data_IF_334400913259
#
_entry.id   IF_334400913259
#
_cell.length_a   1.000
_cell.length_b   1.000
_cell.length_c   1.000
_cell.angle_alpha   90.00
_cell.angle_beta   90.00
_cell.angle_gamma   90.00
#
_symmetry.space_group_name_H-M   'P 1'
#
loop_
_entity.id
_entity.type
_entity.pdbx_description
1 polymer ?
#
# COMPACT_ATOMS: atom_id res chain seq x y z
N UNK A 1 16.96 46.93 -37.40
CA UNK A 1 17.48 46.11 -35.81
C UNK A 1 18.95 46.33 -36.32
N UNK A 2 19.66 46.37 -36.12
CA UNK A 2 21.17 46.09 -36.53
C UNK A 2 21.64 44.42 -36.07
N UNK A 3 22.23 43.74 -37.02
CA UNK A 3 22.61 42.07 -37.08
C UNK A 3 22.99 41.67 -35.61
N UNK A 4 23.41 42.58 -34.61
CA UNK A 4 24.15 42.36 -33.36
C UNK A 4 22.97 42.81 -32.32
N UNK A 5 22.53 43.40 -32.68
CA UNK A 5 21.45 43.60 -31.83
C UNK A 5 20.38 42.56 -32.02
N UNK A 6 20.04 41.87 -32.93
CA UNK A 6 19.20 41.10 -33.12
C UNK A 6 19.60 40.01 -32.55
N UNK A 7 20.84 39.50 -32.69
CA UNK A 7 21.36 38.22 -31.92
C UNK A 7 21.60 38.15 -30.70
N UNK A 8 22.34 39.62 -30.20
CA UNK A 8 21.87 39.83 -28.43
C UNK A 8 20.49 39.49 -27.97
N UNK A 9 19.36 40.09 -28.60
CA UNK A 9 18.00 40.06 -28.66
C UNK A 9 17.72 37.96 -28.41
N UNK A 10 18.09 37.42 -29.72
CA UNK A 10 17.77 36.22 -29.57
C UNK A 10 18.91 35.43 -28.61
N UNK A 11 19.85 35.64 -28.14
CA UNK A 11 20.15 35.14 -27.29
C UNK A 11 19.77 35.48 -25.46
N UNK A 12 19.24 36.60 -25.85
CA UNK A 12 18.69 36.77 -24.06
C UNK A 12 17.26 36.21 -24.49
N UNK A 13 16.66 36.13 -25.31
CA UNK A 13 15.35 35.20 -25.66
C UNK A 13 15.40 33.21 -25.43
N UNK A 14 16.47 33.23 -25.34
CA UNK A 14 17.31 31.41 -25.58
C UNK A 14 17.24 31.86 -24.41
N UNK A 15 17.86 32.35 -23.32
CA UNK A 15 18.27 32.44 -21.80
C UNK A 15 16.77 32.24 -21.03
N UNK A 16 16.43 33.49 -21.44
CA UNK A 16 14.53 33.39 -20.69
C UNK A 16 13.99 32.16 -20.90
N UNK A 17 13.73 31.57 -22.23
CA UNK A 17 13.29 30.36 -22.62
C UNK A 17 13.97 29.41 -21.63
N UNK A 18 14.71 28.85 -21.86
CA UNK A 18 15.68 28.19 -21.36
C UNK A 18 15.80 27.67 -19.73
N UNK A 19 15.47 29.08 -19.04
CA UNK A 19 15.36 29.43 -17.83
C UNK A 19 13.93 28.55 -17.22
N UNK A 20 12.28 29.11 -18.21
CA UNK A 20 11.36 28.92 -17.98
C UNK A 20 11.01 27.42 -18.63
N UNK A 21 11.52 26.59 -19.09
CA UNK A 21 11.66 25.40 -19.82
C UNK A 21 12.25 24.50 -18.45
N UNK A 22 14.02 24.94 -18.00
CA UNK A 22 14.02 24.25 -17.04
C UNK A 22 13.01 24.28 -15.73
N UNK A 23 11.99 25.14 -15.32
CA UNK A 23 11.71 25.62 -14.09
C UNK A 23 10.49 24.26 -14.56
N UNK A 24 9.69 24.53 -15.44
CA UNK A 24 8.99 23.84 -15.73
C UNK A 24 9.16 22.22 -15.23
N UNK A 25 10.34 21.71 -15.32
CA UNK A 25 10.67 20.33 -15.48
C UNK A 25 10.75 19.96 -13.78
N UNK A 26 11.42 21.08 -13.29
CA UNK A 26 12.04 21.15 -12.48
C UNK A 26 10.89 20.74 -11.28
N UNK A 27 10.24 22.00 -11.27
CA UNK A 27 8.88 21.80 -10.52
C UNK A 27 8.43 21.02 -10.74
N UNK A 28 7.61 20.34 -11.87
CA UNK A 28 6.90 19.48 -11.88
C UNK A 28 7.58 17.72 -11.62
N UNK A 29 8.65 17.43 -11.58
CA UNK A 29 9.37 16.41 -11.13
C UNK A 29 10.22 16.15 -10.08
N UNK A 30 10.05 17.33 -8.98
CA UNK A 30 10.91 17.27 -7.67
C UNK A 30 9.59 16.78 -6.33
N UNK A 31 10.28 16.16 -6.21
CA UNK A 31 9.26 14.84 -5.09
C UNK A 31 8.95 15.65 -3.60
N UNK A 32 7.61 15.58 -3.35
CA UNK A 32 7.31 16.56 -2.53
C UNK A 32 7.96 15.67 -0.87
N UNK A 33 8.27 14.34 -0.75
CA UNK A 33 8.66 13.80 0.46
C UNK A 33 10.15 14.62 0.64
N UNK A 34 10.94 14.61 -0.50
CA UNK A 34 12.18 14.92 -0.27
C UNK A 34 12.51 16.74 -0.12
N UNK A 35 11.51 17.10 -0.29
CA UNK A 35 11.18 18.64 -0.46
C UNK A 35 10.49 19.24 1.07
N UNK A 36 9.76 18.28 1.64
CA UNK A 36 9.65 18.23 3.44
C UNK A 36 10.52 18.29 4.53
N UNK A 37 11.75 16.97 3.63
CA UNK A 37 12.37 16.59 4.55
C UNK A 37 13.44 18.48 4.73
N UNK A 38 13.50 18.70 3.50
CA UNK A 38 14.83 19.80 3.35
C UNK A 38 14.01 20.99 3.80
N UNK A 39 12.72 20.98 3.53
CA UNK A 39 12.04 21.88 4.81
C UNK A 39 12.30 22.03 6.12
N UNK A 40 12.19 20.67 6.68
CA UNK A 40 12.01 20.45 8.07
C UNK A 40 13.56 20.91 9.01
N UNK A 41 13.93 19.56 8.19
CA UNK A 41 15.62 19.68 8.77
C UNK A 41 16.79 20.29 8.32
N UNK A 42 16.26 20.99 7.05
CA UNK A 42 17.55 22.02 6.65
C UNK A 42 16.82 23.56 6.79
N UNK A 43 15.51 23.33 7.11
CA UNK A 43 15.20 25.08 7.36
C UNK A 43 14.84 26.01 6.40
N UNK A 44 15.11 25.23 5.27
CA UNK A 44 14.86 26.07 3.99
C UNK A 44 13.60 26.06 3.13
N UNK A 45 13.33 27.62 3.48
CA UNK A 45 12.14 27.88 3.04
C UNK A 45 11.53 28.06 1.45
N UNK A 46 12.51 28.13 0.51
CA UNK A 46 12.49 27.91 -0.29
C UNK A 46 11.36 26.89 -0.96
N UNK A 47 11.83 25.64 -0.26
CA UNK A 47 11.40 24.02 -0.15
C UNK A 47 10.25 24.43 0.19
N UNK A 48 9.38 25.15 1.37
CA UNK A 48 8.26 25.27 1.38
C UNK A 48 7.50 26.20 0.35
N UNK A 49 8.26 27.22 -0.44
CA UNK A 49 7.31 27.76 -1.40
C UNK A 49 7.03 26.75 -2.96
N UNK A 50 8.22 26.25 -2.82
CA UNK A 50 7.95 25.08 -3.96
C UNK A 50 6.77 23.81 -3.95
N UNK A 51 6.58 24.20 -2.53
CA UNK A 51 5.57 22.60 -2.13
C UNK A 51 4.28 23.60 -2.62
N UNK A 52 4.52 24.85 -2.16
CA UNK A 52 3.10 25.38 -2.32
C UNK A 52 2.75 25.90 -3.70
N UNK A 53 3.51 25.65 -4.47
CA UNK A 53 3.69 26.35 -5.97
C UNK A 53 3.51 24.64 -6.59
N UNK A 54 3.60 23.90 -5.96
CA UNK A 54 2.71 22.37 -6.22
C UNK A 54 1.38 22.04 -5.62
N UNK A 55 1.47 22.38 -5.10
CA UNK A 55 -0.11 22.35 -4.54
C UNK A 55 -1.31 23.36 -5.40
N UNK A 56 -0.88 24.40 -6.04
CA UNK A 56 -1.80 25.22 -6.77
C UNK A 56 -0.77 25.22 -8.33
N UNK A 57 -0.77 24.24 -8.89
CA UNK A 57 -0.11 24.17 -10.06
C UNK A 57 -0.81 25.41 -11.44
N UNK A 58 -1.31 25.78 -11.19
CA UNK A 58 -2.53 26.51 -12.27
C UNK A 58 -2.15 27.40 -12.73
N UNK A 59 -1.55 28.37 -11.90
CA UNK A 59 -1.09 29.59 -12.20
C UNK A 59 0.28 29.28 -12.69
N UNK A 60 1.23 28.65 -12.02
CA UNK A 60 2.34 28.08 -12.59
C UNK A 60 2.52 27.24 -14.37
N UNK A 61 1.67 26.84 -14.33
CA UNK A 61 1.64 26.38 -15.59
C UNK A 61 1.17 27.04 -17.00
N UNK A 62 0.20 28.25 -16.27
CA UNK A 62 -0.10 29.20 -17.33
C UNK A 62 0.87 30.59 -17.23
N UNK A 63 1.30 30.40 -16.82
CA UNK A 63 2.77 31.73 -16.83
C UNK A 63 3.84 31.05 -17.54
N UNK A 64 3.92 29.48 -17.54
CA UNK A 64 5.30 28.93 -18.05
C UNK A 64 4.96 28.47 -19.78
N UNK A 65 3.41 28.38 -19.71
CA UNK A 65 2.71 28.39 -21.04
C UNK A 65 3.02 29.51 -21.85
N UNK A 66 2.63 30.59 -21.01
CA UNK A 66 2.83 31.85 -21.60
C UNK A 66 3.98 32.37 -22.43
N UNK A 67 4.85 31.97 -21.27
CA UNK A 67 6.18 32.52 -21.45
C UNK A 67 7.29 31.76 -22.38
N UNK A 68 7.17 30.58 -22.67
CA UNK A 68 7.32 29.60 -23.86
C UNK A 68 6.90 29.83 -24.83
N UNK A 69 5.65 30.35 -25.32
CA UNK A 69 5.15 30.46 -26.82
C UNK A 69 5.60 32.02 -26.82
N UNK A 70 5.32 32.72 -26.05
CA UNK A 70 6.02 34.12 -26.00
C UNK A 70 6.84 34.39 -27.19
N UNK A 71 7.83 34.09 -26.23
CA UNK A 71 9.39 33.81 -26.10
C UNK A 71 9.72 33.25 -27.54
N UNK A 72 9.14 31.64 -27.68
CA UNK A 72 9.42 31.21 -28.89
C UNK A 72 9.06 32.03 -30.40
N UNK A 73 7.76 32.56 -30.33
CA UNK A 73 7.49 33.62 -31.36
C UNK A 73 8.31 35.05 -31.82
N UNK A 74 8.60 34.89 -30.53
CA UNK A 74 9.58 36.72 -30.76
C UNK A 74 10.85 36.12 -31.21
N UNK A 75 11.66 34.95 -30.54
CA UNK A 75 12.79 34.59 -31.41
C UNK A 75 12.46 33.94 -32.75
N UNK A 76 11.31 33.45 -33.30
CA UNK A 76 11.39 32.98 -34.48
C UNK A 76 11.46 34.59 -35.44
N UNK A 77 10.86 35.43 -35.08
CA UNK A 77 10.56 36.79 -35.84
C UNK A 77 12.14 37.41 -35.76
N UNK A 78 12.78 37.04 -34.50
CA UNK A 78 14.03 37.84 -34.20
C UNK A 78 14.58 37.08 -35.00
N UNK A 79 14.94 35.82 -35.26
CA UNK A 79 15.68 34.84 -35.57
C UNK A 79 15.90 34.99 -37.55
N UNK A 80 14.29 35.32 -37.08
CA UNK A 80 14.36 34.94 -39.34
C UNK A 80 15.11 36.82 -39.32
N UNK A 81 14.75 37.75 -38.95
CA UNK A 81 15.58 38.95 -39.35
C UNK A 81 16.85 39.03 -39.24
N UNK A 82 17.62 38.20 -38.36
CA UNK A 82 19.06 38.32 -38.11
C UNK A 82 20.21 36.86 -38.82
N UNK A 83 18.90 36.08 -39.29
CA UNK A 83 19.74 35.22 -40.00
C UNK A 83 19.59 34.93 -41.40
N UNK A 84 18.23 35.01 -41.77
CA UNK A 84 17.91 35.09 -43.18
C UNK A 84 18.76 36.21 -44.77
N UNK A 85 19.07 36.71 -43.96
CA UNK A 85 20.18 37.75 -45.10
C UNK A 85 21.76 37.06 -45.11
N UNK A 86 21.92 36.72 -44.44
CA UNK A 86 23.09 35.19 -44.72
C UNK A 86 22.39 34.30 -45.52
N UNK A 87 21.71 33.87 -45.61
CA UNK A 87 21.02 32.92 -46.57
C UNK A 87 20.70 33.27 -48.11
N UNK A 88 19.99 34.57 -47.75
CA UNK A 88 19.73 34.78 -48.58
C UNK A 88 21.02 35.76 -49.90
N UNK A 89 21.98 36.22 -49.32
CA UNK A 89 23.05 36.38 -49.70
C UNK A 89 24.27 35.27 -50.29
N UNK A 90 23.90 33.98 -49.59
CA UNK A 90 24.89 32.55 -50.56
C UNK A 90 23.59 31.93 -51.16
N UNK A 91 22.29 32.14 -51.20
CA UNK A 91 21.63 32.08 -52.62
C UNK A 91 20.83 33.02 -53.48
N UNK A 92 21.79 33.74 -53.47
CA UNK A 92 21.61 34.76 -54.32
C UNK A 92 21.62 34.39 -56.01
N UNK A 93 21.97 33.51 -56.66
CA UNK A 93 22.33 33.07 -57.75
C UNK A 93 21.62 31.96 -58.50
N UNK A 94 20.29 31.15 -56.88
CA UNK A 94 19.81 30.40 -57.22
C UNK A 94 18.44 31.09 -57.72
N UNK A 95 17.95 31.65 -58.61
CA UNK A 95 16.69 31.97 -59.04
C UNK A 95 16.08 32.57 -58.09
N UNK A 96 14.52 32.23 -59.01
CA UNK A 96 13.42 32.32 -57.83
C UNK A 96 12.81 31.46 -57.00
N UNK A 97 13.96 30.35 -56.92
CA UNK A 97 13.46 29.51 -55.62
C UNK A 97 14.63 29.72 -54.38
N UNK A 98 15.60 30.83 -54.56
CA UNK A 98 16.37 30.93 -53.75
C UNK A 98 16.11 31.66 -52.15
N UNK A 99 15.41 32.35 -52.47
CA UNK A 99 14.16 33.31 -51.48
C UNK A 99 13.42 32.40 -50.74
N UNK A 100 12.63 31.37 -50.94
CA UNK A 100 11.96 30.54 -50.56
C UNK A 100 12.68 29.59 -49.34
N UNK A 101 13.82 28.80 -50.24
CA UNK A 101 14.90 27.85 -49.79
C UNK A 101 15.47 28.72 -48.65
N UNK A 102 15.72 29.96 -48.81
CA UNK A 102 16.66 31.03 -47.90
C UNK A 102 16.03 30.85 -46.47
N UNK A 103 14.70 31.28 -46.78
CA UNK A 103 13.43 31.32 -45.06
C UNK A 103 13.46 30.00 -44.95
N UNK A 104 13.18 28.67 -45.82
CA UNK A 104 13.17 27.35 -45.02
C UNK A 104 14.24 26.67 -44.11
N UNK A 105 15.77 27.03 -44.99
CA UNK A 105 16.89 27.19 -43.93
C UNK A 105 17.26 28.14 -42.81
N UNK A 106 16.60 29.51 -42.52
CA UNK A 106 16.14 30.07 -41.69
C UNK A 106 15.61 29.33 -40.74
N UNK A 107 14.41 28.85 -40.99
CA UNK A 107 13.12 28.59 -40.11
C UNK A 107 13.90 27.21 -39.40
N UNK A 108 14.19 26.53 -40.18
CA UNK A 108 15.45 25.14 -39.71
C UNK A 108 16.21 25.68 -38.67
N UNK A 109 17.06 26.45 -39.05
CA UNK A 109 17.97 26.35 -38.22
C UNK A 109 18.20 27.13 -36.87
N UNK A 110 16.82 28.54 -36.73
CA UNK A 110 16.43 29.28 -35.47
C UNK A 110 15.62 28.12 -34.87
N UNK A 111 15.14 27.47 -35.44
CA UNK A 111 13.76 26.40 -34.48
C UNK A 111 14.51 25.18 -33.55
N UNK A 112 15.34 24.77 -34.73
CA UNK A 112 16.06 23.71 -34.63
C UNK A 112 17.31 23.76 -33.40
N UNK A 113 17.79 25.09 -33.29
CA UNK A 113 18.65 25.50 -32.64
C UNK A 113 18.09 26.03 -30.96
N UNK A 114 16.59 26.64 -31.08
CA UNK A 114 15.68 26.90 -30.00
C UNK A 114 15.48 25.71 -29.52
N UNK A 115 14.90 25.13 -30.31
CA UNK A 115 14.16 23.76 -29.35
C UNK A 115 15.28 23.08 -28.79
N UNK A 116 16.67 22.85 -29.43
CA UNK A 116 18.00 22.32 -28.49
C UNK A 116 18.14 23.00 -27.36
N UNK A 117 18.78 24.51 -27.35
CA UNK A 117 19.36 25.04 -26.76
C UNK A 117 18.01 25.67 -25.30
N UNK A 118 17.40 26.00 -26.08
CA UNK A 118 16.29 26.86 -25.07
C UNK A 118 15.12 25.99 -24.70
N UNK A 119 15.10 24.93 -25.02
CA UNK A 119 13.67 23.41 -24.74
C UNK A 119 14.54 22.45 -23.91
N UNK A 120 15.08 21.28 -24.90
CA UNK A 120 15.76 20.18 -24.54
C UNK A 120 16.42 20.11 -23.76
N UNK A 121 18.09 21.00 -23.63
CA UNK A 121 18.80 20.77 -22.87
C UNK A 121 18.53 21.34 -21.43
N UNK A 122 17.75 22.43 -20.87
CA UNK A 122 17.75 22.65 -19.94
C UNK A 122 16.96 21.75 -19.13
N UNK A 123 15.80 21.31 -20.20
CA UNK A 123 15.11 19.98 -18.92
C UNK A 123 15.37 18.91 -18.73
N UNK A 124 16.64 18.44 -19.72
CA UNK A 124 17.57 17.44 -19.20
C UNK A 124 18.56 17.72 -18.38
N UNK A 125 18.64 19.06 -17.78
CA UNK A 125 19.41 19.26 -16.36
C UNK A 125 18.49 19.52 -15.44
N UNK A 126 17.53 19.88 -15.34
CA UNK A 126 16.80 19.80 -14.49
C UNK A 126 16.17 18.81 -13.89
N UNK A 127 15.99 17.33 -15.19
CA UNK A 127 15.46 16.01 -14.37
C UNK A 127 16.58 15.48 -13.74
N UNK A 128 17.76 15.79 -13.70
CA UNK A 128 19.49 15.49 -12.92
C UNK A 128 19.13 15.21 -11.57
N UNK A 129 18.65 17.14 -11.08
CA UNK A 129 18.83 17.10 -9.81
C UNK A 129 17.19 18.15 -9.58
N UNK A 130 15.97 17.30 -9.82
CA UNK A 130 14.87 18.15 -9.96
C UNK A 130 14.52 19.52 -8.39
N UNK A 131 14.66 18.40 -7.12
CA UNK A 131 14.73 19.20 -5.92
C UNK A 131 15.60 20.64 -5.72
N UNK A 132 17.02 20.17 -5.87
CA UNK A 132 18.15 21.60 -5.91
C UNK A 132 18.16 22.51 -7.13
N UNK A 133 17.81 22.10 -7.76
CA UNK A 133 17.26 23.17 -9.07
C UNK A 133 15.83 23.84 -9.03
N UNK A 134 14.60 22.92 -8.04
CA UNK A 134 13.25 24.16 -7.65
C UNK A 134 13.76 25.04 -7.26
N UNK A 135 14.34 24.62 -5.93
CA UNK A 135 14.56 25.67 -5.09
C UNK A 135 15.42 26.63 -5.03
N UNK A 136 15.91 26.57 -5.94
CA UNK A 136 16.98 27.58 -6.61
C UNK A 136 15.63 28.81 -7.63
N UNK A 137 15.20 27.81 -8.63
CA UNK A 137 14.02 29.00 -9.49
C UNK A 137 13.16 29.27 -8.75
N UNK A 138 12.47 28.98 -7.70
CA UNK A 138 11.20 29.29 -7.45
C UNK A 138 10.96 30.84 -6.94
N UNK A 139 11.85 31.49 -6.40
CA UNK A 139 12.02 32.52 -6.17
C UNK A 139 11.53 33.65 -7.49
N UNK A 140 13.02 33.64 -8.37
CA UNK A 140 12.30 34.01 -9.71
C UNK A 140 11.17 34.04 -10.42
N UNK A 141 10.92 32.51 -10.53
CA UNK A 141 9.43 32.06 -10.86
C UNK A 141 8.15 32.91 -9.81
N UNK A 142 8.16 33.22 -8.81
CA UNK A 142 7.34 33.40 -8.25
C UNK A 142 6.78 34.71 -8.67
N UNK A 143 8.59 35.59 -8.57
CA UNK A 143 8.24 37.40 -9.35
C UNK A 143 7.63 37.25 -10.42
N UNK A 144 8.11 36.23 -11.41
CA UNK A 144 7.07 36.25 -12.78
C UNK A 144 5.80 36.06 -12.91
N UNK A 145 5.42 35.25 -11.73
CA UNK A 145 3.82 34.49 -11.65
C UNK A 145 2.99 36.48 -11.31
N UNK A 146 4.33 36.72 -10.37
CA UNK A 146 3.51 38.04 -9.96
C UNK A 146 3.24 39.06 -10.87
N UNK A 147 4.05 39.46 -11.72
CA UNK A 147 4.08 40.37 -12.74
C UNK A 147 3.24 39.81 -13.63
N UNK A 148 2.99 38.65 -14.07
CA UNK A 148 1.77 38.01 -15.10
C UNK A 148 0.90 37.71 -14.46
N UNK A 149 0.73 37.80 -13.20
CA UNK A 149 -1.04 37.75 -12.65
C UNK A 149 -2.35 38.91 -13.07
N UNK A 150 -2.07 39.46 -13.51
CA UNK A 150 -3.46 40.11 -14.35
C UNK A 150 -3.89 39.74 -15.87
N UNK A 151 -2.43 38.65 -16.25
CA UNK A 151 -2.85 38.15 -17.73
C UNK A 151 -3.24 36.70 -17.51
N UNK A 152 -2.72 36.20 -16.13
CA UNK A 152 -3.00 34.54 -15.77
C UNK A 152 -4.89 34.70 -15.43
N UNK A 153 -4.98 36.01 -14.59
CA UNK A 153 -6.43 36.19 -14.48
C UNK A 153 -7.44 35.79 -15.78
N UNK A 154 -6.86 36.37 -16.86
CA UNK A 154 -7.48 36.36 -18.18
C UNK A 154 -7.72 35.52 -18.19
N UNK A 155 -6.50 34.73 -18.93
CA UNK A 155 -6.59 33.03 -19.04
C UNK A 155 -7.39 31.88 -18.19
N UNK A 156 -7.01 31.70 -17.12
CA UNK A 156 -7.78 30.82 -16.33
C UNK A 156 -9.04 31.42 -16.56
N UNK A 157 -9.51 32.42 -16.12
CA UNK A 157 -10.99 33.02 -16.47
C UNK A 157 -11.58 32.39 -17.69
N UNK A 158 -10.81 32.61 -18.53
CA UNK A 158 -11.40 32.00 -19.60
C UNK A 158 -11.38 30.29 -19.82
N UNK A 159 -10.35 30.00 -19.83
CA UNK A 159 -10.20 28.36 -19.62
C UNK A 159 -11.58 27.89 -18.12
N UNK A 160 -11.57 28.39 -17.62
CA UNK A 160 -12.86 28.01 -16.38
C UNK A 160 -13.93 28.14 -17.29
N UNK A 161 -14.40 29.40 -18.16
CA UNK A 161 -15.62 29.68 -18.19
C UNK A 161 -15.51 28.32 -19.30
N UNK A 162 -14.93 27.80 -20.33
CA UNK A 162 -14.83 26.79 -21.30
C UNK A 162 -15.29 25.35 -20.70
N UNK A 163 -14.40 25.16 -19.57
CA UNK A 163 -14.52 24.15 -18.46
C UNK A 163 -16.23 23.61 -18.53
N UNK A 164 -16.63 24.86 -17.85
CA UNK A 164 -17.91 25.27 -17.05
C UNK A 164 -19.24 25.01 -18.45
N UNK A 165 -18.84 25.16 -19.60
CA UNK A 165 -19.40 25.27 -20.88
C UNK A 165 -19.78 24.05 -20.92
N UNK A 166 -18.44 22.89 -21.23
CA UNK A 166 -18.37 21.74 -21.10
C UNK A 166 -18.77 20.58 -20.11
N UNK A 167 -18.57 21.16 -18.65
CA UNK A 167 -19.07 20.79 -17.77
C UNK A 167 -17.67 19.22 -17.03
N UNK A 168 -16.63 20.21 -17.55
CA UNK A 168 -15.63 18.90 -16.87
C UNK A 168 -15.30 19.83 -15.61
N UNK A 169 -15.06 18.31 -14.65
CA UNK A 169 -15.03 18.54 -13.79
C UNK A 169 -13.20 18.89 -13.32
N UNK A 170 -12.84 20.23 -13.09
CA UNK A 170 -11.41 20.58 -12.35
C UNK A 170 -10.49 19.87 -11.24
N UNK A 171 -11.44 19.69 -10.58
CA UNK A 171 -11.34 18.97 -9.19
C UNK A 171 -10.70 17.70 -9.57
N UNK A 172 -8.93 17.07 -8.89
CA UNK A 172 -8.99 15.77 -8.70
C UNK A 172 -8.92 15.57 -7.38
N UNK A 173 -9.85 14.78 -6.77
CA UNK A 173 -9.66 14.07 -5.32
C UNK A 173 -8.33 13.31 -5.17
N UNK A 174 -7.25 13.73 -5.02
CA UNK A 174 -5.74 13.17 -4.86
C UNK A 174 -6.49 12.65 -3.21
N UNK A 175 -7.19 11.83 -3.10
CA UNK A 175 -7.56 10.56 -1.51
C UNK A 175 -6.32 9.92 -1.77
N UNK A 176 -5.67 9.98 -0.69
CA UNK A 176 -4.27 8.58 -0.68
C UNK A 176 -5.18 7.46 -0.31
N UNK A 177 -5.20 6.21 -1.08
CA UNK A 177 -5.81 4.91 -0.84
C UNK A 177 -4.95 4.37 -0.28
N UNK A 178 -5.28 3.29 0.40
CA UNK A 178 -4.60 1.96 1.03
C UNK A 178 -3.93 1.79 0.45
N UNK A 179 -4.13 1.47 -1.24
CA UNK A 179 -3.04 1.21 -1.95
C UNK A 179 -1.81 1.92 -2.43
N UNK A 180 -2.42 3.32 -2.17
CA UNK A 180 -0.83 3.59 -2.16
C UNK A 180 -0.35 3.89 -1.46
N UNK A 181 -0.51 3.58 -0.26
CA UNK A 181 0.52 3.24 1.30
C UNK A 181 1.28 2.14 0.85
N UNK A 182 0.42 0.83 0.10
CA UNK A 182 0.83 0.11 0.06
C UNK A 182 2.28 -0.02 -0.62
N UNK A 183 2.05 0.63 -2.24
CA UNK A 183 2.55 0.64 -2.89
C UNK A 183 4.19 1.71 -1.86
N UNK A 184 4.06 2.60 -1.43
CA UNK A 184 5.21 3.15 -1.18
C UNK A 184 5.71 2.52 -0.26
N UNK A 185 5.50 1.91 1.03
CA UNK A 185 5.91 0.85 1.80
C UNK A 185 6.70 -0.52 0.85
N UNK A 186 5.51 -0.87 -0.44
CA UNK A 186 6.95 -2.12 -0.99
C UNK A 186 8.15 -1.07 -1.80
N UNK A 187 7.91 0.25 -2.35
CA UNK A 187 8.73 0.81 -2.73
C UNK A 187 9.97 1.13 -1.69
N UNK A 188 9.80 1.21 -0.44
CA UNK A 188 10.46 1.36 0.65
C UNK A 188 11.81 0.36 0.42
N UNK A 189 11.04 -1.19 0.89
CA UNK A 189 11.56 -2.14 0.85
C UNK A 189 12.56 -2.71 -0.29
N UNK A 190 12.07 -2.41 -1.62
CA UNK A 190 12.88 -2.61 -2.88
C UNK A 190 14.20 -1.62 -2.66
N UNK A 191 14.13 -0.67 -2.54
CA UNK A 191 14.81 0.08 -2.32
C UNK A 191 16.08 0.26 -1.26
N UNK A 192 15.89 -0.81 -0.33
CA UNK A 192 16.70 -1.27 0.76
C UNK A 192 16.36 -0.34 2.14
N UNK A 193 15.51 0.69 2.01
CA UNK A 193 15.37 1.33 3.44
C UNK A 193 14.20 1.04 4.33
N UNK A 194 13.45 0.03 3.80
CA UNK A 194 13.11 -0.42 5.06
C UNK A 194 13.60 -2.19 5.31
N UNK A 195 13.99 -2.86 6.42
CA UNK A 195 14.03 -4.14 6.35
C UNK A 195 12.82 -4.95 5.93
N UNK A 196 13.02 -6.53 5.63
CA UNK A 196 12.16 -7.48 5.36
C UNK A 196 11.30 -7.19 6.39
N UNK A 197 11.80 -7.53 7.81
CA UNK A 197 11.16 -7.63 8.87
C UNK A 197 10.01 -6.60 9.31
N UNK A 198 10.61 -5.23 8.75
CA UNK A 198 9.59 -4.20 9.08
C UNK A 198 8.81 -4.17 8.23
N UNK A 199 9.01 -4.21 6.84
CA UNK A 199 8.22 -4.49 5.46
C UNK A 199 7.00 -5.46 6.44
N UNK A 200 7.29 -6.62 6.88
CA UNK A 200 6.20 -7.82 7.28
C UNK A 200 5.52 -6.84 7.86
N UNK A 201 5.79 -6.33 8.72
CA UNK A 201 5.14 -6.24 10.19
C UNK A 201 3.94 -4.64 10.08
N UNK A 202 4.39 -4.03 8.98
CA UNK A 202 3.67 -2.98 8.41
C UNK A 202 2.34 -3.79 7.80
N UNK A 203 2.96 -4.35 6.92
CA UNK A 203 1.80 -5.24 6.04
C UNK A 203 0.45 -6.13 6.66
N UNK A 204 1.00 -6.80 8.00
CA UNK A 204 0.17 -7.66 8.91
C UNK A 204 -0.87 -6.47 9.79
N UNK A 205 -0.40 -5.26 9.91
CA UNK A 205 -0.87 -4.53 10.72
C UNK A 205 -2.07 -3.56 9.84
N UNK A 206 -2.12 -3.62 8.40
CA UNK A 206 -3.10 -3.55 7.39
C UNK A 206 -3.91 -4.08 7.01
N UNK A 207 -3.18 -5.78 7.23
CA UNK A 207 -4.26 -7.03 7.34
C UNK A 207 -5.41 -7.29 8.45
N UNK A 208 -4.80 -7.04 9.42
CA UNK A 208 -5.20 -7.16 10.81
C UNK A 208 -7.67 -6.01 10.57
N UNK A 209 -7.13 -5.41 9.56
CA UNK A 209 -8.71 -4.74 9.60
C UNK A 209 -9.48 -5.44 8.61
N UNK A 210 -9.04 -6.58 7.85
CA UNK A 210 -9.73 -7.10 7.10
C UNK A 210 -10.02 -9.00 7.57
N UNK A 211 -8.65 -9.14 8.31
CA UNK A 211 -8.69 -10.39 9.35
C UNK A 211 -9.89 -10.50 9.85
N UNK A 212 -10.87 -11.24 10.11
CA UNK A 212 -11.66 -11.71 11.17
C UNK A 212 -11.31 -12.63 12.49
N UNK A 213 -11.63 -12.29 13.51
CA UNK A 213 -11.51 -13.24 15.07
C UNK A 213 -11.32 -14.98 14.09
N UNK A 214 -12.54 -15.45 13.44
CA UNK A 214 -12.38 -16.71 13.41
C UNK A 214 -11.04 -17.46 12.50
N UNK A 215 -10.33 -16.48 11.85
CA UNK A 215 -8.82 -16.67 11.34
C UNK A 215 -7.69 -17.42 12.29
N UNK A 216 -8.20 -16.68 13.54
CA UNK A 216 -6.77 -16.93 14.70
C UNK A 216 -7.34 -17.59 15.97
N UNK A 217 -9.05 -17.48 16.06
CA UNK A 217 -9.32 -18.13 17.39
C UNK A 217 -9.25 -19.81 17.39
N UNK A 218 -8.90 -20.08 18.73
CA UNK A 218 -9.18 -21.28 18.67
C UNK A 218 -10.54 -21.83 18.97
N UNK A 219 -10.97 -22.65 18.12
CA UNK A 219 -12.23 -23.28 17.75
C UNK A 219 -12.75 -23.87 18.46
N UNK A 220 -14.06 -24.57 18.69
CA UNK A 220 -14.83 -24.84 20.17
C UNK A 220 -14.58 -26.09 19.91
N UNK A 221 -13.92 -26.80 19.45
CA UNK A 221 -13.22 -28.24 19.38
C UNK A 221 -12.08 -28.28 20.55
N UNK A 222 -11.13 -27.26 20.22
CA UNK A 222 -9.95 -26.92 20.97
C UNK A 222 -10.28 -26.47 22.35
N UNK A 223 -11.58 -26.28 22.91
CA UNK A 223 -11.65 -25.18 24.43
C UNK A 223 -11.98 -26.37 25.19
N UNK A 224 -11.02 -26.27 26.47
CA UNK A 224 -11.28 -26.90 27.73
C UNK A 224 -12.08 -26.28 28.81
N UNK A 225 -12.82 -26.68 28.99
CA UNK A 225 -13.80 -25.92 30.29
C UNK A 225 -14.12 -26.92 31.26
N UNK A 226 -14.41 -26.22 32.38
CA UNK A 226 -14.52 -27.20 33.90
C UNK A 226 -16.13 -26.75 33.75
N UNK A 227 -17.06 -27.98 34.44
CA UNK A 227 -18.20 -27.38 35.22
C UNK A 227 -18.06 -26.97 36.30
N UNK A 228 -18.83 -26.13 36.20
CA UNK A 228 -19.27 -25.25 37.76
C UNK A 228 -18.90 -26.00 39.02
N UNK A 229 -19.63 -27.50 38.96
CA UNK A 229 -19.63 -28.43 40.21
C UNK A 229 -18.81 -28.95 39.77
N UNK A 230 -17.45 -29.53 39.31
CA UNK A 230 -16.49 -30.48 39.40
C UNK A 230 -15.96 -30.40 40.62
N UNK A 231 -15.30 -30.74 40.69
CA UNK A 231 -14.45 -31.30 42.10
C UNK A 231 -13.16 -31.03 41.68
N UNK A 232 -12.32 -30.64 42.94
CA UNK A 232 -10.96 -30.42 42.83
C UNK A 232 -9.72 -31.06 41.91
N UNK A 233 -9.95 -32.54 42.33
CA UNK A 233 -9.52 -33.64 41.62
C UNK A 233 -9.83 -33.73 40.24
N UNK A 234 -10.56 -33.63 39.72
CA UNK A 234 -11.38 -33.92 38.30
C UNK A 234 -10.27 -32.87 37.47
N UNK A 235 -10.38 -30.87 37.97
CA UNK A 235 -9.71 -29.94 37.75
C UNK A 235 -8.67 -30.23 37.48
N UNK A 236 -7.68 -30.55 38.46
CA UNK A 236 -6.28 -30.87 38.50
C UNK A 236 -5.97 -32.18 37.54
N UNK A 237 -6.92 -33.06 37.06
CA UNK A 237 -6.27 -34.23 36.05
C UNK A 237 -6.45 -33.42 34.78
N UNK A 238 -7.80 -32.69 34.65
CA UNK A 238 -8.12 -32.03 33.35
C UNK A 238 -6.63 -30.89 33.08
N UNK A 239 -6.28 -30.38 34.40
CA UNK A 239 -5.46 -29.23 34.06
C UNK A 239 -4.19 -30.05 33.38
N UNK A 240 -3.69 -30.91 34.38
CA UNK A 240 -2.69 -31.54 34.28
C UNK A 240 -2.38 -32.89 32.58
N UNK A 241 -3.50 -32.79 31.89
CA UNK A 241 -3.85 -33.61 30.89
C UNK A 241 -3.70 -32.54 29.71
N UNK A 242 -4.14 -31.73 29.83
CA UNK A 242 -4.38 -30.26 28.89
C UNK A 242 -4.30 -28.85 29.47
N UNK A 243 -2.57 -28.76 29.66
CA UNK A 243 -2.33 -27.81 30.17
C UNK A 243 -2.75 -26.27 29.40
N UNK A 244 -3.50 -24.98 30.04
CA UNK A 244 -3.32 -24.36 29.02
C UNK A 244 -3.57 -22.76 30.68
N UNK A 245 -3.16 -21.77 30.21
CA UNK A 245 -2.96 -20.74 30.83
C UNK A 245 -4.89 -20.64 31.52
N UNK A 246 -5.93 -20.42 30.53
CA UNK A 246 -7.06 -19.97 31.09
C UNK A 246 -8.11 -21.31 30.41
N UNK A 247 -9.26 -21.02 31.74
CA UNK A 247 -10.33 -22.56 30.89
C UNK A 247 -11.36 -21.55 31.72
N UNK A 248 -12.47 -21.90 30.62
CA UNK A 248 -13.90 -21.46 30.55
C UNK A 248 -14.50 -22.37 31.81
N UNK A 249 -15.23 -21.82 32.62
CA UNK A 249 -16.09 -22.19 33.94
C UNK A 249 -17.40 -22.16 33.13
N UNK A 250 -17.94 -23.34 32.99
CA UNK A 250 -19.63 -23.45 32.36
C UNK A 250 -20.75 -23.94 33.16
N UNK A 251 -22.27 -23.69 33.36
CA UNK A 251 -23.55 -24.59 34.08
C UNK A 251 -23.27 -25.54 32.88
N UNK A 252 -23.15 -26.63 32.77
CA UNK A 252 -23.17 -28.20 32.19
C UNK A 252 -22.47 -28.27 30.75
N UNK A 253 -23.50 -27.55 29.98
CA UNK A 253 -22.86 -26.90 28.50
C UNK A 253 -21.59 -25.35 28.26
N UNK A 254 -21.13 -25.94 27.27
CA UNK A 254 -20.16 -24.93 26.62
C UNK A 254 -20.81 -23.80 26.32
N UNK A 255 -22.25 -23.31 26.09
CA UNK A 255 -23.27 -22.65 25.92
C UNK A 255 -23.47 -21.37 27.08
N UNK A 256 -23.15 -21.99 28.00
CA UNK A 256 -23.48 -21.56 29.51
C UNK A 256 -22.36 -21.01 30.39
N UNK A 257 -21.45 -20.27 29.62
CA UNK A 257 -20.25 -20.13 30.12
C UNK A 257 -20.82 -18.44 31.40
N UNK A 258 -20.12 -18.99 32.19
CA UNK A 258 -20.26 -18.37 33.69
C UNK A 258 -19.10 -17.23 33.99
N UNK A 259 -18.01 -17.68 33.41
CA UNK A 259 -16.72 -17.14 33.57
C UNK A 259 -15.39 -17.77 32.96
N UNK A 260 -14.20 -17.24 33.51
CA UNK A 260 -12.99 -18.15 32.93
C UNK A 260 -12.01 -17.72 34.21
N UNK A 261 -11.09 -18.70 34.44
CA UNK A 261 -10.31 -19.13 35.54
C UNK A 261 -8.93 -19.16 35.18
N UNK A 262 -7.68 -18.15 35.98
CA UNK A 262 -5.96 -18.03 35.26
C UNK A 262 -5.84 -19.53 36.35
N UNK A 263 -4.89 -20.46 35.46
CA UNK A 263 -4.42 -21.63 35.84
C UNK A 263 -3.72 -21.29 37.31
N UNK A 264 -2.34 -20.26 37.11
CA UNK A 264 -1.50 -19.74 38.03
C UNK A 264 -2.87 -19.32 39.27
N UNK A 265 -3.91 -18.68 39.47
CA UNK A 265 -4.48 -18.64 40.43
C UNK A 265 -5.24 -19.77 40.69
N UNK A 266 -6.15 -20.26 39.78
CA UNK A 266 -6.69 -21.85 40.78
C UNK A 266 -5.24 -22.81 41.20
N UNK A 267 -4.40 -22.89 40.60
CA UNK A 267 -3.06 -23.61 41.49
C UNK A 267 -2.65 -22.77 42.71
N UNK A 268 -2.49 -21.63 42.89
CA UNK A 268 -1.88 -21.44 44.28
C UNK A 268 -3.21 -20.93 44.90
N UNK A 269 -4.61 -21.23 44.85
CA UNK A 269 -5.38 -21.46 45.65
C UNK A 269 -5.36 -22.93 46.04
N UNK A 270 -5.11 -24.03 45.27
CA UNK A 270 -5.29 -25.49 45.51
C UNK A 270 -4.06 -25.78 46.87
N UNK A 271 -3.44 -24.97 46.44
CA UNK A 271 -1.51 -25.26 47.18
C UNK A 271 -2.06 -24.50 48.64
N UNK A 272 -3.20 -23.53 48.83
CA UNK A 272 -3.58 -23.39 50.27
C UNK A 272 -4.51 -24.00 50.65
N UNK A 273 -5.84 -24.07 49.78
CA UNK A 273 -6.87 -24.86 50.50
C UNK A 273 -7.27 -25.89 49.74
N UNK A 274 -7.47 -27.37 50.31
CA UNK A 274 -7.92 -28.68 49.59
C UNK A 274 -9.23 -28.56 48.91
N UNK A 275 -10.27 -27.56 49.24
CA UNK A 275 -11.39 -27.81 48.24
C UNK A 275 -11.32 -26.22 47.99
N UNK A 276 -11.96 -26.54 46.75
CA UNK A 276 -11.89 -24.71 45.72
C UNK A 276 -13.09 -24.91 44.96
N UNK A 277 -14.09 -23.73 45.05
CA UNK A 277 -15.07 -23.62 44.33
C UNK A 277 -14.78 -23.07 42.94
N UNK A 278 -15.16 -23.83 42.18
CA UNK A 278 -14.77 -23.01 40.78
C UNK A 278 -15.70 -21.23 40.42
N UNK A 279 -17.02 -21.18 41.33
CA UNK A 279 -17.37 -20.18 41.18
C UNK A 279 -16.69 -18.92 42.45
N UNK A 280 -16.16 -19.56 43.26
CA UNK A 280 -15.76 -18.88 44.18
C UNK A 280 -15.04 -16.93 43.49
N UNK A 281 -15.22 -15.80 43.78
CA UNK A 281 -15.01 -14.53 43.21
C UNK A 281 -13.32 -14.34 43.25
N UNK A 282 -12.86 -14.87 44.21
CA UNK A 282 -11.28 -15.32 44.04
C UNK A 282 -10.62 -15.40 42.87
N UNK A 283 -11.04 -16.60 42.29
CA UNK A 283 -10.50 -17.44 40.96
C UNK A 283 -11.46 -16.85 39.47
N UNK A 284 -12.89 -16.88 40.00
CA UNK A 284 -13.74 -17.05 38.90
C UNK A 284 -13.57 -15.50 38.22
N UNK A 285 -13.21 -14.74 36.81
CA UNK A 285 -13.27 -13.56 36.44
C UNK A 285 -14.54 -14.11 35.18
N UNK A 286 -14.86 -12.58 34.94
CA UNK A 286 -16.29 -12.13 34.04
C UNK A 286 -15.63 -12.34 32.23
N UNK A 287 -16.04 -13.23 31.87
CA UNK A 287 -15.81 -13.86 30.17
C UNK A 287 -16.47 -12.30 29.56
N UNK A 288 -15.37 -11.88 28.72
CA UNK A 288 -15.87 -10.67 27.77
C UNK A 288 -15.99 -12.02 26.43
N UNK A 289 -17.32 -11.29 25.91
CA UNK A 289 -18.09 -12.22 24.71
C UNK A 289 -17.75 -10.62 23.47
N UNK A 290 -17.48 -11.67 22.18
CA UNK A 290 -17.21 -10.47 21.11
C UNK A 290 -17.62 -11.76 20.21
N UNK A 291 -18.21 -10.87 19.09
CA UNK A 291 -18.98 -11.56 17.49
C UNK A 291 -17.69 -12.25 16.83
N UNK A 292 -18.19 -13.46 15.92
CA UNK A 292 -17.71 -13.59 15.32
C UNK A 292 -17.32 -13.08 14.28
N UNK A 293 -17.75 -12.04 13.87
CA UNK A 293 -17.45 -10.95 12.81
C UNK A 293 -16.79 -9.72 13.06
N UNK A 294 -16.30 -9.43 13.98
CA UNK A 294 -15.10 -8.50 14.23
C UNK A 294 -14.04 -8.67 13.54
N UNK A 295 -13.16 -7.76 13.17
CA UNK A 295 -11.60 -7.68 12.71
C UNK A 295 -10.78 -7.97 14.03
N UNK A 296 -9.95 -8.65 13.92
CA UNK A 296 -8.52 -8.51 14.62
C UNK A 296 -8.18 -7.38 15.13
N UNK A 297 -8.61 -6.12 14.21
CA UNK A 297 -8.34 -4.85 15.12
C UNK A 297 -9.21 -4.24 16.33
N UNK A 298 -10.13 -4.73 15.53
CA UNK A 298 -11.63 -4.75 16.74
C UNK A 298 -11.26 -5.28 17.70
N UNK A 299 -11.18 -6.43 17.92
CA UNK A 299 -11.03 -7.06 18.76
C UNK A 299 -9.95 -6.42 20.07
N UNK A 300 -8.85 -6.46 19.16
CA UNK A 300 -7.16 -5.52 20.27
C UNK A 300 -7.94 -4.12 20.74
N UNK A 301 -8.85 -3.46 19.68
CA UNK A 301 -8.99 -2.16 20.43
C UNK A 301 -10.24 -2.69 21.57
N UNK A 302 -11.02 -3.77 21.64
CA UNK A 302 -12.04 -4.30 22.67
C UNK A 302 -10.96 -4.84 23.70
N UNK A 303 -9.79 -5.09 23.98
CA UNK A 303 -9.07 -5.87 24.88
C UNK A 303 -8.46 -4.78 25.50
N UNK A 304 -8.19 -3.56 24.85
CA UNK A 304 -7.67 -2.39 25.05
C UNK A 304 -8.67 -2.06 25.99
N UNK A 305 -9.41 -1.69 25.90
CA UNK A 305 -10.84 -0.61 26.10
C UNK A 305 -11.56 -1.43 27.61
N UNK A 306 -11.14 -3.13 27.40
CA UNK A 306 -11.94 -3.64 28.27
C UNK A 306 -11.16 -3.75 29.38
N UNK A 307 -9.79 -4.06 28.87
CA UNK A 307 -8.14 -4.54 29.95
C UNK A 307 -8.56 -5.91 30.30
N UNK A 308 -9.35 -6.81 29.14
CA UNK A 308 -8.87 -7.87 29.10
C UNK A 308 -7.99 -8.79 27.87
N UNK A 309 -7.78 -9.56 28.17
CA UNK A 309 -6.55 -10.31 27.66
C UNK A 309 -6.92 -11.56 26.48
N UNK A 310 -8.59 -12.23 26.76
CA UNK A 310 -8.97 -13.49 26.87
C UNK A 310 -10.59 -12.81 26.40
N UNK A 311 -11.03 -13.41 25.41
CA UNK A 311 -12.75 -13.57 25.23
C UNK A 311 -13.21 -14.67 24.28
N UNK A 312 -14.24 -14.86 24.65
CA UNK A 312 -15.40 -15.66 24.25
C UNK A 312 -15.64 -15.61 22.93
N UNK A 313 -15.81 -15.99 21.57
CA UNK A 313 -16.27 -16.14 20.55
C UNK A 313 -17.39 -16.46 19.94
N UNK A 314 -18.59 -15.96 20.03
CA UNK A 314 -19.79 -15.95 19.60
C UNK A 314 -20.72 -15.44 18.39
N UNK A 315 -21.17 -16.56 17.97
CA UNK A 315 -21.88 -16.26 16.40
C UNK A 315 -23.25 -15.47 16.65
N UNK A 316 -24.25 -15.34 15.62
CA UNK A 316 -25.48 -14.43 15.37
C UNK A 316 -26.78 -15.40 16.37
N UNK A 317 -26.47 -16.36 16.41
CA UNK A 317 -27.32 -17.84 17.05
C UNK A 317 -26.71 -17.80 19.32
N UNK A 318 -25.57 -16.37 19.72
CA UNK A 318 -24.83 -16.43 20.61
C UNK A 318 -24.36 -18.27 21.07
N UNK A 319 -24.05 -18.63 19.85
CA UNK A 319 -23.46 -20.17 20.08
C UNK A 319 -21.69 -19.50 20.35
N UNK A 320 -21.48 -20.30 21.19
CA UNK A 320 -19.78 -20.42 21.20
C UNK A 320 -19.04 -21.06 20.01
N UNK A 321 -18.28 -20.20 19.36
CA UNK A 321 -17.69 -20.87 18.55
C UNK A 321 -15.78 -20.86 18.08
N UNK A 322 -15.68 -20.50 19.31
CA UNK A 322 -14.39 -20.17 19.66
C UNK A 322 -13.77 -19.60 20.97
N UNK A 323 -12.64 -19.32 21.34
CA UNK A 323 -11.89 -18.57 21.88
C UNK A 323 -10.90 -17.47 21.67
N UNK A 324 -10.37 -16.50 21.90
CA UNK A 324 -9.58 -16.12 21.52
C UNK A 324 -8.46 -15.17 22.83
N UNK A 325 -7.15 -15.02 21.97
CA UNK A 325 -5.90 -14.64 23.43
C UNK A 325 -5.78 -13.25 22.72
N UNK A 326 -5.53 -12.36 23.55
CA UNK A 326 -4.18 -11.18 23.12
C UNK A 326 -3.06 -11.29 22.16
N UNK A 327 -2.23 -12.61 22.88
CA UNK A 327 -1.22 -13.82 22.02
C UNK A 327 -1.55 -13.85 20.98
N UNK A 328 -2.81 -14.34 20.52
CA UNK A 328 -3.36 -14.98 19.70
C UNK A 328 -3.84 -13.88 18.64
N UNK A 329 -4.03 -12.54 18.89
CA UNK A 329 -4.02 -11.67 17.43
C UNK A 329 -2.87 -10.91 17.37
N UNK A 330 -1.50 -11.05 18.59
CA UNK A 330 -0.43 -10.46 18.35
C UNK A 330 0.44 -10.98 17.74
N UNK A 331 0.41 -12.17 17.79
CA UNK A 331 0.99 -13.35 16.91
C UNK A 331 1.01 -12.83 15.31
N UNK A 332 -0.01 -12.38 14.99
CA UNK A 332 -0.79 -11.99 14.04
C UNK A 332 -0.06 -10.95 13.28
N UNK A 333 0.54 -9.87 14.38
CA UNK A 333 1.50 -9.00 13.86
C UNK A 333 3.04 -9.23 13.94
N UNK A 334 3.37 -10.10 14.64
CA UNK A 334 4.76 -10.10 14.89
C UNK A 334 5.02 -11.03 14.46
N UNK A 335 4.06 -12.19 13.80
CA UNK A 335 4.73 -13.44 13.05
C UNK A 335 5.79 -14.49 13.96
N UNK A 336 6.31 -15.50 13.16
CA UNK A 336 7.89 -16.10 13.72
C UNK A 336 8.08 -15.34 15.15
N UNK A 337 8.35 -14.06 15.60
CA UNK A 337 8.88 -13.78 16.78
C UNK A 337 7.70 -13.89 17.82
N UNK A 338 7.33 -14.91 17.97
CA UNK A 338 6.15 -14.63 18.71
C UNK A 338 6.01 -16.28 19.22
N UNK A 339 5.75 -17.12 18.09
CA UNK A 339 5.40 -18.56 17.85
C UNK A 339 7.03 -19.61 17.92
N UNK A 340 7.99 -19.44 18.37
CA UNK A 340 8.92 -20.36 19.03
C UNK A 340 8.45 -21.71 19.07
N UNK A 341 7.25 -22.09 19.66
CA UNK A 341 6.89 -23.54 19.86
C UNK A 341 5.93 -24.20 19.11
N UNK A 342 5.28 -23.59 18.25
CA UNK A 342 4.10 -24.11 17.36
C UNK A 342 5.01 -24.22 16.04
N UNK A 343 4.50 -25.45 15.39
CA UNK A 343 4.90 -26.05 13.96
C UNK A 343 4.56 -25.37 13.04
N UNK A 344 5.27 -24.75 11.80
CA UNK A 344 4.60 -24.05 11.29
C UNK A 344 3.85 -24.24 10.25
N UNK A 345 2.60 -23.72 9.66
CA UNK A 345 0.83 -24.53 9.90
C UNK A 345 1.62 -24.48 7.81
N UNK A 346 3.06 -23.65 7.67
CA UNK A 346 3.47 -23.70 6.22
C UNK A 346 4.64 -24.42 5.80
N UNK A 347 4.73 -25.86 5.64
CA UNK A 347 6.12 -26.39 5.63
C UNK A 347 6.71 -26.72 4.36
N UNK A 348 7.36 -25.99 3.94
CA UNK A 348 8.32 -26.21 2.01
C UNK A 348 8.90 -27.03 2.43
N UNK A 349 8.43 -28.20 1.50
CA UNK A 349 9.29 -29.38 1.44
C UNK A 349 10.10 -29.52 0.38
N UNK A 350 10.44 -29.25 -0.59
CA UNK A 350 10.84 -29.13 -1.60
C UNK A 350 10.70 -27.88 -2.49
N UNK A 351 11.44 -27.44 -3.87
CA UNK A 351 11.31 -26.01 -4.29
C UNK A 351 9.89 -25.89 -4.51
N UNK A 352 9.40 -27.14 -5.36
CA UNK A 352 8.05 -26.82 -6.05
C UNK A 352 7.04 -27.91 -5.01
N UNK A 353 7.23 -28.05 -3.46
CA UNK A 353 6.34 -28.79 -3.05
C UNK A 353 6.37 -28.25 -1.48
N UNK A 354 5.23 -27.92 -0.84
CA UNK A 354 4.73 -27.60 0.54
C UNK A 354 3.81 -28.62 1.36
N UNK A 355 4.21 -28.53 1.86
CA UNK A 355 2.84 -29.23 3.55
C UNK A 355 2.20 -28.15 3.78
N UNK A 356 0.83 -27.88 3.54
CA UNK A 356 -0.07 -27.10 4.72
C UNK A 356 -1.28 -27.49 5.25
N UNK A 357 -0.89 -27.04 6.77
CA UNK A 357 -2.01 -27.56 7.67
C UNK A 357 -3.30 -27.17 6.76
N UNK A 358 -4.62 -27.90 7.10
CA UNK A 358 -5.96 -27.92 6.69
C UNK A 358 -6.95 -26.24 7.45
N UNK A 359 -6.44 -25.81 8.33
CA UNK A 359 -6.38 -25.10 9.43
C UNK A 359 -6.44 -23.76 9.03
N UNK A 360 -5.01 -23.15 7.94
CA UNK A 360 -3.87 -22.04 7.73
C UNK A 360 -4.82 -21.09 6.72
N UNK A 361 -5.21 -20.27 7.25
CA UNK A 361 -5.40 -19.23 6.66
C UNK A 361 -5.12 -18.54 5.52
N UNK A 362 -6.22 -18.72 4.35
CA UNK A 362 -5.77 -18.20 2.86
C UNK A 362 -5.07 -17.36 2.49
N UNK A 363 -5.22 -16.09 3.67
CA UNK A 363 -3.86 -15.18 3.22
C UNK A 363 -2.61 -15.21 3.42
N UNK A 364 -2.13 -16.07 4.11
CA UNK A 364 -1.56 -17.21 4.45
C UNK A 364 -0.64 -18.08 3.50
N UNK A 365 -1.58 -19.05 2.92
CA UNK A 365 -1.85 -19.53 1.60
C UNK A 365 -0.82 -19.03 0.56
N UNK A 366 -1.84 -17.83 -0.20
CA UNK A 366 -1.55 -16.84 -0.92
C UNK A 366 -0.32 -16.23 -1.01
N UNK A 367 0.15 -15.54 0.26
CA UNK A 367 1.61 -15.46 0.61
C UNK A 367 2.71 -16.29 0.50
N UNK A 368 2.56 -17.51 1.11
CA UNK A 368 3.45 -18.23 0.42
C UNK A 368 3.92 -19.09 -0.73
N UNK A 369 2.48 -19.28 -1.64
CA UNK A 369 2.72 -19.65 -2.84
C UNK A 369 2.57 -18.26 -4.42
N UNK A 370 2.33 -17.01 -3.25
CA UNK A 370 2.32 -16.10 -4.37
C UNK A 370 1.37 -16.11 -5.63
N UNK A 371 0.03 -16.43 -4.71
CA UNK A 371 -1.04 -16.41 -5.66
C UNK A 371 -1.99 -15.16 -5.49
N UNK A 372 -2.46 -14.51 -6.26
CA UNK A 372 -3.25 -13.41 -6.73
C UNK A 372 -4.23 -13.26 -5.31
N UNK A 373 -5.03 -14.38 -5.65
CA UNK A 373 -7.08 -14.52 -5.27
C UNK A 373 -7.23 -16.08 -5.60
N UNK A 374 -8.40 -16.19 -3.96
CA UNK A 374 -8.69 -17.56 -3.99
C UNK A 374 -10.19 -17.17 -4.85
N UNK A 375 -11.03 -17.80 -5.72
CA UNK A 375 -12.53 -17.84 -6.54
C UNK A 375 -13.61 -17.67 -5.10
N UNK A 376 -14.53 -17.15 -4.76
CA UNK A 376 -15.47 -16.66 -3.84
C UNK A 376 -14.61 -16.89 -2.30
N UNK A 377 -13.55 -16.34 -2.02
CA UNK A 377 -13.00 -16.41 -0.90
C UNK A 377 -13.94 -15.86 0.26
N UNK A 378 -14.94 -15.07 0.11
CA UNK A 378 -15.74 -14.61 1.14
C UNK A 378 -17.08 -15.97 1.86
N UNK A 379 -16.69 -17.03 1.56
CA UNK A 379 -17.27 -18.25 1.86
C UNK A 379 -16.41 -19.23 2.91
N UNK A 380 -15.46 -19.27 2.62
CA UNK A 380 -14.54 -19.83 3.50
C UNK A 380 -13.07 -18.49 3.95
N UNK A 381 -12.72 -19.32 4.91
CA UNK A 381 -11.34 -18.49 5.15
C UNK A 381 -9.77 -19.41 5.92
N UNK A 382 -9.89 -20.70 5.56
CA UNK A 382 -9.10 -21.66 5.37
C UNK A 382 -8.45 -22.50 4.27
N UNK A 383 -7.58 -22.99 4.14
CA UNK A 383 -7.38 -23.92 2.87
C UNK A 383 -8.07 -25.05 2.84
N UNK A 384 -8.43 -25.66 3.93
CA UNK A 384 -9.58 -26.75 4.12
C UNK A 384 -10.80 -26.45 3.38
N UNK A 385 -11.40 -25.08 4.12
CA UNK A 385 -12.45 -24.56 3.71
C UNK A 385 -12.54 -24.48 1.93
N UNK A 386 -11.79 -23.51 1.41
CA UNK A 386 -11.14 -23.83 0.19
C UNK A 386 -11.67 -25.13 -0.63
N UNK A 387 -10.93 -26.36 -0.41
CA UNK A 387 -11.13 -27.28 -0.85
C UNK A 387 -12.63 -28.60 -0.63
N UNK A 388 -13.15 -27.61 0.60
CA UNK A 388 -14.74 -28.02 0.83
C UNK A 388 -15.49 -27.35 -0.10
N UNK A 389 -15.16 -26.30 -0.42
CA UNK A 389 -16.01 -25.42 -1.14
C UNK A 389 -15.89 -26.03 -2.17
N UNK A 390 -14.90 -25.82 -2.87
CA UNK A 390 -14.82 -26.45 -4.37
C UNK A 390 -15.00 -27.80 -5.04
N UNK A 391 -14.68 -28.74 -3.92
CA UNK A 391 -14.87 -30.14 -4.18
C UNK A 391 -16.38 -30.32 -4.34
N UNK A 392 -17.32 -29.72 -2.93
CA UNK A 392 -18.44 -30.17 -3.22
C UNK A 392 -19.22 -31.24 -2.04
N UNK A 393 -18.55 -32.19 -1.93
CA UNK A 393 -18.37 -33.62 -0.80
C UNK A 393 -17.44 -33.50 0.08
N UNK A 394 -17.64 -34.31 0.77
CA UNK A 394 -17.01 -34.75 2.10
C UNK A 394 -15.45 -35.07 1.49
N UNK A 395 -14.78 -34.35 2.34
CA UNK A 395 -13.38 -34.56 1.92
C UNK A 395 -12.40 -36.17 2.09
N UNK A 396 -12.34 -36.46 1.27
CA UNK A 396 -11.32 -38.21 1.39
C UNK A 396 -9.51 -37.68 1.15
N UNK A 397 -8.91 -38.53 1.87
CA UNK A 397 -7.24 -38.27 1.44
C UNK A 397 -7.35 -39.04 0.07
N UNK A 398 -6.52 -37.93 -1.22
CA UNK A 398 -6.30 -38.51 -2.47
C UNK A 398 -7.06 -37.57 -3.54
N UNK A 399 -8.15 -36.54 -2.43
CA UNK A 399 -8.54 -36.23 -3.22
C UNK A 399 -8.00 -34.65 -3.35
N UNK A 400 -8.13 -34.04 -5.10
CA UNK A 400 -7.19 -33.11 -5.14
C UNK A 400 -8.08 -32.03 -5.83
N UNK A 401 -7.54 -30.49 -5.67
CA UNK A 401 -7.82 -29.31 -6.89
C UNK A 401 -6.61 -29.03 -7.59
N UNK A 402 -6.99 -28.73 -8.91
CA UNK A 402 -6.07 -27.39 -8.99
C UNK A 402 -6.51 -26.36 -9.33
N UNK A 403 -5.34 -25.08 -8.99
CA UNK A 403 -5.98 -23.95 -9.14
C UNK A 403 -4.53 -22.98 -9.29
N UNK A 404 -4.10 -22.00 -10.17
CA UNK A 404 -3.39 -20.99 -9.86
C UNK A 404 -2.29 -21.67 -10.09
N UNK A 405 -1.99 -22.88 -11.11
CA UNK A 405 -1.01 -23.75 -11.10
C UNK A 405 -0.61 -24.56 -10.12
N UNK A 406 -0.92 -24.85 -9.07
CA UNK A 406 -0.68 -25.32 -7.88
C UNK A 406 -1.63 -27.02 -7.99
N UNK A 407 -1.15 -27.90 -7.57
CA UNK A 407 -2.15 -28.87 -7.58
C UNK A 407 -1.89 -29.16 -5.93
N UNK A 408 -3.77 -28.83 -5.38
CA UNK A 408 -4.11 -29.16 -3.97
C UNK A 408 -4.06 -30.33 -3.71
N UNK A 409 -3.49 -31.23 -2.55
CA UNK A 409 -3.74 -32.86 -2.56
C UNK A 409 -4.13 -33.03 -1.08
N UNK A 410 -5.57 -33.63 -0.68
CA UNK A 410 -5.55 -33.97 0.64
C UNK A 410 -4.47 -35.26 1.12
N UNK A 411 -3.63 -35.14 1.96
CA UNK A 411 -2.75 -36.41 2.40
C UNK A 411 -3.18 -36.84 3.92
N UNK A 412 -3.92 -36.32 4.39
CA UNK A 412 -4.63 -36.61 6.04
C UNK A 412 -6.10 -36.07 6.15
N UNK A 413 -6.73 -36.62 7.12
CA UNK A 413 -8.12 -36.26 6.91
C UNK A 413 -7.95 -36.58 8.58
N UNK A 414 -8.96 -35.85 9.58
CA UNK A 414 -9.42 -36.03 10.18
C UNK A 414 -11.06 -35.81 11.56
N UNK A 415 -11.74 -37.17 11.35
CA UNK A 415 -13.32 -36.74 11.61
C UNK A 415 -14.28 -36.14 10.48
N UNK A 416 -13.50 -35.96 9.17
CA UNK A 416 -14.61 -35.36 7.76
C UNK A 416 -13.27 -33.84 7.62
N UNK A 417 -12.72 -33.73 8.68
CA UNK A 417 -11.95 -32.48 8.68
C UNK A 417 -10.74 -32.56 7.97
N UNK A 418 -10.17 -32.37 6.99
CA UNK A 418 -8.85 -32.19 6.25
C UNK A 418 -7.80 -31.48 7.16
N UNK A 419 -7.06 -32.30 7.61
CA UNK A 419 -5.95 -31.92 8.69
C UNK A 419 -4.90 -31.52 7.51
N UNK A 420 -4.35 -32.04 6.43
CA UNK A 420 -3.22 -31.95 6.04
C UNK A 420 -3.19 -31.85 4.38
N UNK A 421 -2.93 -31.08 3.93
CA UNK A 421 -2.67 -30.70 2.35
C UNK A 421 -0.94 -31.16 1.57
N UNK A 422 -0.62 -31.54 0.53
CA UNK A 422 0.46 -31.36 -0.12
C UNK A 422 0.15 -30.65 -0.93
N UNK A 423 0.65 -29.47 -1.17
CA UNK A 423 0.57 -28.62 -2.18
C UNK A 423 1.48 -29.02 -3.48
N UNK A 424 1.39 -28.89 -4.91
CA UNK A 424 2.88 -29.06 -5.58
C UNK A 424 2.62 -28.05 -7.01
N UNK A 425 3.63 -27.48 -7.01
CA UNK A 425 3.42 -26.61 -8.28
C UNK A 425 3.55 -27.75 -9.57
N UNK A 426 2.53 -27.17 -10.02
CA UNK A 426 2.19 -27.74 -11.85
C UNK A 426 3.63 -27.09 -12.86
N UNK A 427 4.47 -27.81 -12.89
CA UNK A 427 5.51 -27.10 -14.19
C UNK A 427 4.55 -27.70 -15.54
N UNK A 428 4.16 -26.42 -16.49
CA UNK A 428 4.01 -26.28 -17.55
C UNK A 428 3.72 -27.93 -18.38
N UNK A 429 2.70 -28.77 -17.94
CA UNK A 429 2.20 -29.32 -19.00
C UNK A 429 1.04 -28.28 -19.75
N UNK A 430 2.07 -28.16 -21.25
CA UNK A 430 1.34 -28.07 -22.27
C UNK A 430 0.22 -29.25 -22.52
N UNK A 431 -0.96 -28.11 -22.38
CA UNK A 431 -1.86 -28.89 -23.10
C UNK A 431 -1.53 -30.25 -24.09
N UNK A 432 -1.70 -31.36 -24.01
CA UNK A 432 -2.25 -32.26 -25.38
C UNK A 432 -3.31 -32.75 -24.26
N UNK A 433 -4.65 -32.68 -24.77
CA UNK A 433 -5.98 -33.17 -25.35
C UNK A 433 -7.11 -32.20 -26.21
#
# INVERSE_FOLDING_TARGET
>A
MNILEALLLLCLLIVISAFVSCSELALASARKIKLQVMAKDGGDTRALDVLNMQQQPGSFITVVQIGLNAVAILAGIVGEAAVRPYFDGLLANAGSWGSTVASLLTFMLVTGSFILIADLMPKRVAMTHPEAVAVRIVRPMMFLIFILKPLILIFDGLANAIFKLFKISTVRQEQLTSEDIYAVVDAGAQAGVLKEQEHYLIENIFDMQERKVTSTMSTREYIVYFDKHDDSDTVLEMMSEKPHNKFLVCDGDLERVIGYIESHTLLTLFLKEKDVRLTDKRVLRKALFIPDTLSLYDVLETFKTSGEDFAVVVNEYALVVGVVTLKDVMSIVMGELVNTEEEPQIIRRTEDTWLVDGATPLADVMRALDIEEFPNSENYETIAGFMMYSLRKIPKRTDFLVYAGYKFEIIDTENLKIDQLLVSKQGNMVEKM
#
